data_IF_611702151297
#
_entry.id   IF_611702151297
#
_cell.length_a   1.000
_cell.length_b   1.000
_cell.length_c   1.000
_cell.angle_alpha   90.00
_cell.angle_beta   90.00
_cell.angle_gamma   90.00
#
_symmetry.space_group_name_H-M   'P 1'
#
loop_
_entity.id
_entity.type
_entity.pdbx_description
1 polymer ?
#
# COMPACT_ATOMS: atom_id res chain seq x y z
N UNK A 1 23.65 10.86 -4.83
CA UNK A 1 22.36 10.06 -3.75
C UNK A 1 21.54 11.43 -3.93
N UNK A 2 20.56 10.68 -5.06
CA UNK A 2 19.46 11.51 -5.65
C UNK A 2 18.51 10.39 -6.17
N UNK A 3 17.74 9.75 -5.09
CA UNK A 3 16.78 8.67 -5.54
C UNK A 3 15.67 9.22 -4.58
N UNK A 4 15.90 9.47 -3.07
CA UNK A 4 14.92 9.13 -2.18
C UNK A 4 13.18 10.05 -2.72
N UNK A 5 13.26 11.20 -3.28
CA UNK A 5 12.56 12.09 -3.32
C UNK A 5 11.30 12.05 -4.67
N UNK A 6 12.05 10.96 -5.56
CA UNK A 6 11.36 9.73 -6.35
C UNK A 6 10.50 8.66 -5.80
N UNK A 7 11.43 7.74 -4.49
CA UNK A 7 10.20 7.21 -4.26
C UNK A 7 9.13 7.51 -2.75
N UNK A 8 10.04 8.84 -2.37
CA UNK A 8 8.52 9.74 -1.59
C UNK A 8 7.57 10.16 -2.25
N UNK A 9 7.19 10.45 -3.69
CA UNK A 9 6.28 10.72 -4.63
C UNK A 9 5.52 9.46 -4.92
N UNK A 10 6.25 8.56 -5.37
CA UNK A 10 5.41 7.03 -4.82
C UNK A 10 4.81 6.66 -4.63
N UNK A 11 5.19 6.78 -3.27
CA UNK A 11 4.88 6.13 -2.01
C UNK A 11 3.24 7.08 -1.87
N UNK A 12 3.10 8.61 -1.96
CA UNK A 12 1.94 9.22 -1.79
C UNK A 12 1.06 8.97 -2.78
N UNK A 13 1.43 8.36 -3.86
CA UNK A 13 0.72 7.94 -4.92
C UNK A 13 -0.05 6.42 -4.60
N UNK A 14 0.52 5.30 -4.33
CA UNK A 14 0.28 4.18 -3.95
C UNK A 14 -0.50 4.41 -2.95
N UNK A 15 -0.10 5.22 -1.96
CA UNK A 15 -1.39 4.91 -0.58
C UNK A 15 -2.80 6.00 -1.20
N UNK A 16 -2.80 6.64 -2.45
CA UNK A 16 -3.80 7.44 -2.63
C UNK A 16 -4.59 6.28 -3.51
N UNK A 17 -4.27 5.94 -4.25
CA UNK A 17 -4.59 4.48 -5.23
C UNK A 17 -5.44 3.37 -3.56
N UNK A 18 -4.46 3.17 -2.78
CA UNK A 18 -4.86 1.81 -1.48
C UNK A 18 -6.22 2.40 -1.20
N UNK A 19 -6.42 3.93 -0.83
CA UNK A 19 -7.97 4.00 -0.49
C UNK A 19 -9.26 4.22 -1.43
N UNK A 20 -8.29 4.16 -2.87
CA UNK A 20 -9.79 4.32 -3.52
C UNK A 20 -9.16 5.38 -4.29
N UNK A 21 -8.62 6.39 -4.75
CA UNK A 21 -8.46 7.76 -5.82
C UNK A 21 -8.01 6.83 -7.55
N UNK A 22 -9.08 7.49 -7.65
CA UNK A 22 -9.05 7.24 -9.03
C UNK A 22 -7.91 8.48 -9.88
N UNK A 23 -6.83 7.97 -10.30
CA UNK A 23 -6.22 8.40 -11.56
C UNK A 23 -6.62 9.25 -12.64
N UNK A 24 -6.71 10.69 -13.01
CA UNK A 24 -7.20 11.30 -14.03
C UNK A 24 -6.09 11.76 -15.15
N UNK A 25 -6.41 11.64 -16.30
CA UNK A 25 -5.44 12.36 -17.44
C UNK A 25 -4.69 13.62 -17.20
N UNK A 26 -5.18 14.38 -16.20
CA UNK A 26 -4.37 15.74 -16.18
C UNK A 26 -3.62 15.91 -15.22
N UNK A 27 -2.84 16.57 -15.60
CA UNK A 27 -1.64 16.82 -14.16
C UNK A 27 -1.23 17.70 -13.43
N UNK A 28 -0.75 18.07 -12.23
CA UNK A 28 -0.40 19.35 -11.86
C UNK A 28 0.82 19.99 -12.25
N UNK A 29 1.05 21.21 -11.86
CA UNK A 29 1.91 22.05 -11.99
C UNK A 29 3.44 21.34 -11.99
N UNK A 30 3.29 20.79 -10.83
CA UNK A 30 4.41 20.24 -10.52
C UNK A 30 4.67 18.84 -10.53
N UNK A 31 4.32 18.09 -12.37
CA UNK A 31 4.61 17.25 -12.76
C UNK A 31 3.63 16.14 -12.79
N UNK A 32 3.08 15.59 -10.98
CA UNK A 32 1.92 14.66 -10.91
C UNK A 32 0.94 14.53 -11.16
N UNK A 33 0.40 13.38 -12.10
CA UNK A 33 -0.73 13.25 -12.24
C UNK A 33 -1.80 13.54 -11.14
N UNK A 34 -2.80 13.97 -11.42
CA UNK A 34 -4.03 14.47 -10.72
C UNK A 34 -5.10 13.07 -10.04
N UNK A 35 -5.29 13.54 -9.11
CA UNK A 35 -6.66 12.27 -8.73
C UNK A 35 -7.83 12.74 -8.20
N UNK A 36 -8.83 11.78 -8.76
CA UNK A 36 -10.39 12.18 -8.07
C UNK A 36 -10.39 11.11 -6.63
N UNK A 37 -10.62 11.90 -5.39
CA UNK A 37 -11.01 11.16 -4.08
C UNK A 37 -11.70 11.40 -3.63
N UNK A 38 -13.04 10.76 -3.05
CA UNK A 38 -14.52 11.25 -2.27
C UNK A 38 -15.07 12.00 -2.72
N UNK A 39 -15.02 12.55 -4.59
CA UNK A 39 -15.54 13.87 -5.27
C UNK A 39 -14.79 14.83 -5.57
N UNK A 40 -13.51 14.45 -4.23
CA UNK A 40 -12.82 15.85 -4.78
C UNK A 40 -11.66 15.76 -6.07
N UNK A 41 -10.72 16.73 -6.65
CA UNK A 41 -9.57 16.48 -7.12
C UNK A 41 -8.65 17.43 -6.35
N UNK A 42 -7.82 16.46 -6.26
CA UNK A 42 -6.51 16.50 -5.13
C UNK A 42 -4.93 16.01 -6.35
N UNK A 43 -4.03 17.09 -6.19
CA UNK A 43 -2.52 16.46 -6.15
C UNK A 43 -2.13 15.58 -4.76
N UNK A 44 -1.56 14.42 -5.50
CA UNK A 44 -0.91 13.34 -4.44
C UNK A 44 0.48 13.99 -3.81
N UNK A 45 1.01 14.95 -4.28
CA UNK A 45 2.39 15.69 -3.92
C UNK A 45 2.20 17.01 -3.09
N UNK A 46 1.32 17.66 -3.72
CA UNK A 46 1.11 19.01 -2.85
C UNK A 46 0.39 19.07 -2.07
N UNK A 47 -1.01 18.65 -2.34
CA UNK A 47 -2.52 18.71 -1.54
C UNK A 47 -2.52 17.87 -0.65
N UNK A 48 -1.80 16.03 -0.88
CA UNK A 48 -1.84 15.15 0.28
C UNK A 48 -1.30 15.42 1.79
N UNK A 49 -2.35 16.40 2.30
CA UNK A 49 -2.03 16.33 3.94
C UNK A 49 -2.61 15.16 4.63
N UNK A 50 -1.89 14.06 5.48
CA UNK A 50 -2.18 12.94 5.86
C UNK A 50 -3.13 13.96 7.21
N UNK A 51 -4.40 14.64 7.25
CA UNK A 51 -5.22 15.25 8.37
C UNK A 51 -6.31 14.40 8.96
N UNK A 52 -6.56 14.37 9.71
CA UNK A 52 -7.78 13.61 10.15
C UNK A 52 -9.06 14.93 10.09
N UNK A 53 -10.19 14.20 9.90
CA UNK A 53 -10.96 14.85 9.45
C UNK A 53 -11.84 16.19 10.36
N UNK A 54 -11.86 17.19 9.38
CA UNK A 54 -12.61 18.15 9.98
C UNK A 54 -13.47 19.47 9.02
N UNK A 55 -14.85 19.32 8.75
CA UNK A 55 -14.88 19.91 7.41
C UNK A 55 -15.31 21.66 7.56
N UNK A 56 -14.57 22.32 6.55
CA UNK A 56 -15.24 23.17 6.36
C UNK A 56 -14.75 23.64 4.54
N UNK A 57 -15.80 24.49 4.47
CA UNK A 57 -16.30 24.80 2.77
C UNK A 57 -15.84 26.21 2.54
N UNK A 58 -15.54 26.17 1.01
CA UNK A 58 -15.27 27.62 0.19
C UNK A 58 -14.43 27.22 -1.21
N UNK A 59 -15.10 27.03 -2.28
CA UNK A 59 -16.57 27.86 -2.55
C UNK A 59 -16.45 27.98 -4.41
N UNK A 60 -17.56 27.77 -5.47
CA UNK A 60 -18.37 26.37 -5.04
C UNK A 60 -18.21 25.71 -5.38
N UNK A 61 -18.11 24.76 -7.16
CA UNK A 61 -19.38 25.45 -8.25
C UNK A 61 -18.99 24.51 -9.11
N UNK A 62 -20.73 23.88 -9.73
CA UNK A 62 -21.79 24.76 -8.97
C UNK A 62 -22.97 23.27 -9.28
N UNK A 63 -23.14 22.97 -10.36
CA UNK A 63 -24.70 22.20 -10.61
C UNK A 63 -24.95 21.78 -12.40
N UNK A 64 -26.12 21.05 -12.18
CA UNK A 64 -27.38 20.73 -11.37
C UNK A 64 -27.74 19.23 -11.66
N UNK A 65 -28.41 18.78 -10.47
CA UNK A 65 -29.42 17.57 -10.22
C UNK A 65 -29.47 16.45 -10.53
N UNK A 66 -29.72 15.38 -9.45
CA UNK A 66 -31.10 15.57 -9.09
C UNK A 66 -30.85 15.61 -7.60
N UNK A 67 -31.09 14.59 -6.60
CA UNK A 67 -31.54 13.07 -6.94
C UNK A 67 -32.55 12.48 -5.03
N UNK A 68 -32.42 11.56 -4.38
CA UNK A 68 -33.30 11.04 -3.66
C UNK A 68 -32.90 10.05 -2.81
N UNK A 69 -33.10 10.58 -1.77
CA UNK A 69 -33.79 9.73 -0.28
C UNK A 69 -33.06 8.55 0.36
N UNK A 70 -32.88 8.59 1.48
CA UNK A 70 -32.73 7.34 2.73
C UNK A 70 -31.83 6.21 2.17
N UNK A 71 -31.61 5.67 3.91
CA UNK A 71 -32.07 5.42 4.93
C UNK A 71 -30.93 5.44 5.87
N UNK A 72 -31.34 5.56 7.64
CA UNK A 72 -30.65 5.09 8.46
C UNK A 72 -30.59 3.59 9.09
N UNK A 73 -29.53 3.16 9.51
CA UNK A 73 -29.20 2.54 11.04
C UNK A 73 -28.17 1.80 10.83
N UNK A 74 -27.06 1.96 11.83
CA UNK A 74 -26.90 1.32 13.32
C UNK A 74 -26.91 0.02 13.46
N UNK A 75 -26.64 -0.13 14.57
CA UNK A 75 -26.25 -1.81 15.58
C UNK A 75 -25.01 -2.24 14.86
N UNK A 76 -23.86 -3.01 15.44
CA UNK A 76 -23.68 -2.94 16.40
C UNK A 76 -22.63 -4.17 16.77
N UNK A 77 -21.48 -3.85 17.57
CA UNK A 77 -20.71 -4.80 18.59
C UNK A 77 -20.49 -6.08 17.62
N UNK A 78 -18.50 -6.48 17.43
CA UNK A 78 -17.86 -6.94 18.08
C UNK A 78 -16.74 -6.92 17.25
N UNK A 79 -15.25 -6.56 17.49
CA UNK A 79 -14.95 -6.84 18.79
C UNK A 79 -14.67 -8.61 18.70
N UNK A 80 -13.48 -9.15 17.91
CA UNK A 80 -12.85 -9.98 17.43
C UNK A 80 -11.50 -10.28 17.59
N UNK A 81 -10.82 -9.62 19.14
CA UNK A 81 -10.11 -9.28 19.47
C UNK A 81 -9.12 -10.70 19.64
N UNK A 82 -9.25 -11.67 18.52
CA UNK A 82 -8.79 -13.10 18.44
C UNK A 82 -7.15 -13.45 18.44
N UNK A 83 -6.51 -13.55 19.57
CA UNK A 83 -5.44 -14.23 19.49
C UNK A 83 -4.17 -13.29 19.27
N UNK A 84 -3.33 -12.73 20.11
CA UNK A 84 -2.23 -12.62 20.25
C UNK A 84 -1.43 -14.26 19.94
N UNK A 85 -1.23 -14.40 18.74
CA UNK A 85 -0.67 -16.05 18.69
C UNK A 85 0.64 -16.05 18.81
N UNK A 86 1.23 -16.97 19.19
CA UNK A 86 2.53 -17.23 20.06
C UNK A 86 2.90 -18.16 18.95
N UNK A 87 3.85 -16.77 18.28
CA UNK A 87 4.87 -17.14 16.95
C UNK A 87 5.62 -18.17 17.07
N UNK A 88 5.15 -19.68 17.16
CA UNK A 88 6.19 -20.68 16.88
C UNK A 88 7.07 -20.71 15.81
N UNK A 89 8.36 -20.64 16.35
CA UNK A 89 9.83 -20.52 15.81
C UNK A 89 9.78 -21.53 14.81
N UNK A 90 9.75 -22.47 15.48
CA UNK A 90 9.63 -23.99 14.01
C UNK A 90 8.39 -23.96 12.83
N UNK A 91 7.41 -23.25 13.39
CA UNK A 91 6.50 -23.68 12.35
C UNK A 91 6.71 -21.81 11.11
N UNK A 92 7.52 -21.07 11.62
CA UNK A 92 8.19 -19.90 11.23
C UNK A 92 9.30 -20.34 10.23
N UNK A 93 10.66 -21.12 10.73
CA UNK A 93 11.64 -21.55 10.41
C UNK A 93 10.98 -22.81 8.99
N UNK A 94 10.55 -23.98 9.70
CA UNK A 94 9.86 -24.53 8.60
C UNK A 94 9.38 -24.22 6.99
N UNK A 95 8.72 -22.65 7.45
CA UNK A 95 7.68 -21.70 5.88
C UNK A 95 9.10 -20.94 5.53
N UNK A 96 9.89 -20.48 6.28
CA UNK A 96 10.54 -19.18 5.83
C UNK A 96 11.78 -20.74 4.80
N UNK A 97 11.98 -21.65 5.36
CA UNK A 97 13.00 -22.95 4.50
C UNK A 97 12.39 -23.31 3.67
N UNK A 98 11.14 -23.91 3.37
CA UNK A 98 10.17 -24.05 2.28
C UNK A 98 10.14 -23.11 0.97
N UNK A 99 10.00 -21.77 1.57
CA UNK A 99 9.87 -20.46 0.22
C UNK A 99 11.46 -20.00 0.04
N UNK A 100 12.51 -20.80 0.97
CA UNK A 100 13.71 -20.58 0.15
C UNK A 100 14.57 -20.89 -0.63
N UNK A 101 13.62 -22.65 -0.32
CA UNK A 101 13.81 -23.51 -1.69
C UNK A 101 13.05 -23.46 -2.83
N UNK A 102 12.02 -22.69 -2.88
CA UNK A 102 11.31 -22.55 -3.87
C UNK A 102 11.57 -21.24 -4.86
N UNK A 103 12.01 -20.14 -4.15
CA UNK A 103 12.40 -19.37 -4.70
C UNK A 103 14.05 -20.07 -5.25
N UNK A 104 15.08 -20.84 -4.45
CA UNK A 104 16.00 -21.56 -5.39
C UNK A 104 15.77 -22.15 -6.34
N UNK A 105 14.92 -22.51 -6.55
CA UNK A 105 14.42 -23.67 -7.59
C UNK A 105 13.84 -22.57 -8.52
N UNK A 106 13.15 -21.85 -8.45
CA UNK A 106 12.58 -20.77 -9.43
C UNK A 106 13.69 -19.78 -9.85
N UNK A 107 14.83 -20.17 -10.02
CA UNK A 107 16.26 -18.83 -10.40
C UNK A 107 16.49 -20.27 -11.54
N UNK A 108 16.67 -21.41 -11.60
CA UNK A 108 16.95 -21.78 -12.75
C UNK A 108 16.72 -21.50 -14.04
N UNK A 109 15.31 -21.12 -13.99
CA UNK A 109 14.31 -21.13 -15.44
C UNK A 109 14.39 -19.28 -15.36
N UNK A 110 14.84 -18.20 -14.51
CA UNK A 110 14.50 -16.83 -14.45
C UNK A 110 15.63 -16.05 -15.14
N UNK A 111 14.99 -15.77 -16.50
CA UNK A 111 16.00 -15.06 -17.13
C UNK A 111 16.13 -13.43 -16.93
N UNK A 112 15.29 -12.72 -16.05
CA UNK A 112 15.20 -11.70 -15.84
C UNK A 112 16.56 -11.69 -14.69
N UNK A 113 17.24 -10.47 -15.08
CA UNK A 113 18.28 -9.99 -13.93
C UNK A 113 17.95 -9.44 -13.06
N UNK A 114 16.87 -8.45 -12.88
CA UNK A 114 16.14 -7.85 -11.96
C UNK A 114 15.19 -8.99 -10.96
N UNK A 115 15.02 -9.96 -11.26
CA UNK A 115 14.09 -10.61 -10.31
C UNK A 115 14.71 -11.39 -10.06
N UNK A 116 16.01 -12.04 -10.60
CA UNK A 116 16.74 -12.97 -10.16
C UNK A 116 17.94 -12.21 -8.90
N UNK A 117 18.23 -11.06 -9.18
CA UNK A 117 18.54 -10.21 -7.67
C UNK A 117 17.74 -10.50 -6.27
N UNK A 118 16.60 -9.91 -7.10
CA UNK A 118 15.50 -9.91 -5.98
C UNK A 118 14.88 -10.81 -4.98
N UNK A 119 15.01 -12.16 -5.78
CA UNK A 119 14.84 -13.76 -5.31
C UNK A 119 16.23 -13.95 -4.23
N UNK A 120 17.53 -13.40 -4.99
CA UNK A 120 18.94 -13.64 -4.24
C UNK A 120 19.02 -13.08 -2.89
N UNK A 121 17.97 -11.40 -2.55
CA UNK A 121 17.56 -10.78 -1.95
C UNK A 121 16.93 -11.53 -0.91
N UNK A 122 15.58 -11.77 -1.54
CA UNK A 122 14.49 -12.75 -0.41
C UNK A 122 15.32 -14.20 0.15
N UNK A 123 16.47 -14.70 -0.69
CA UNK A 123 16.62 -15.77 -0.03
C UNK A 123 17.64 -15.50 1.15
N UNK A 124 18.52 -14.49 0.38
CA UNK A 124 19.57 -13.94 2.00
C UNK A 124 18.59 -13.71 3.24
N UNK A 125 17.52 -12.32 3.09
CA UNK A 125 17.20 -12.51 4.43
C UNK A 125 16.29 -13.32 4.81
N UNK A 126 16.03 -14.78 4.11
CA UNK A 126 15.15 -15.96 4.93
C UNK A 126 16.30 -16.29 5.60
N UNK A 127 17.67 -16.88 5.06
CA UNK A 127 18.75 -17.50 5.66
C UNK A 127 19.37 -16.33 6.75
N UNK A 128 19.05 -14.89 6.83
CA UNK A 128 19.73 -14.44 8.23
C UNK A 128 18.16 -14.72 9.20
N UNK A 129 16.89 -14.63 8.61
CA UNK A 129 15.63 -15.01 10.10
C UNK A 129 16.19 -16.52 10.33
N UNK A 130 16.41 -17.50 9.79
CA UNK A 130 16.51 -18.57 9.95
C UNK A 130 17.58 -19.10 10.69
N UNK A 131 19.28 -18.25 10.85
CA UNK A 131 20.37 -18.47 11.49
C UNK A 131 19.33 -17.79 13.09
N UNK A 132 18.65 -16.47 13.18
CA UNK A 132 18.25 -15.86 14.13
C UNK A 132 17.27 -16.85 15.02
N UNK A 133 16.47 -17.65 14.33
CA UNK A 133 16.07 -18.62 15.17
C UNK A 133 16.47 -19.82 15.33
N UNK A 134 17.92 -20.09 15.69
CA UNK A 134 18.52 -21.26 15.57
C UNK A 134 19.45 -21.00 17.05
N UNK A 135 19.90 -19.49 17.48
CA UNK A 135 20.27 -19.35 18.47
C UNK A 135 19.39 -19.09 19.90
#
# INVERSE_FOLDING_TARGET
MVEKDSDDKIQKITKLLEKGGTMLATHHECGAPMFRYQGKIVCPVCDFQEKKQIIEETGKTEKPQTGQKKKEQNISSKTESQSLRSFDATAISNLIMSKVRELAVSLETEADLGRTRDKMECIEQGLKILKLLQD
#
